data_IF_161490973859
#
_entry.id   IF_161490973859
#
_cell.length_a   1.000
_cell.length_b   1.000
_cell.length_c   1.000
_cell.angle_alpha   90.00
_cell.angle_beta   90.00
_cell.angle_gamma   90.00
#
_symmetry.space_group_name_H-M   'P 1'
#
loop_
_entity.id
_entity.type
_entity.pdbx_description
1 polymer ?
#
# COMPACT_ATOMS: atom_id res chain seq x y z
N UNK A 1 -32.65 -7.66 -10.30
CA UNK A 1 -32.67 -8.43 -10.66
C UNK A 1 -31.67 -9.42 -9.46
N UNK A 2 -31.79 -10.52 -9.20
CA UNK A 2 -31.57 -11.29 -8.79
C UNK A 2 -30.47 -12.28 -9.57
N UNK A 3 -29.51 -12.20 -9.56
CA UNK A 3 -27.88 -12.44 -10.75
C UNK A 3 -27.44 -13.91 -9.93
N UNK A 4 -27.86 -14.57 -9.10
CA UNK A 4 -27.32 -16.03 -8.58
C UNK A 4 -27.31 -16.99 -9.85
N UNK A 5 -26.71 -17.35 -10.05
CA UNK A 5 -26.47 -18.81 -10.94
C UNK A 5 -26.68 -18.18 -12.21
N UNK A 6 -26.29 -16.76 -12.50
CA UNK A 6 -26.81 -16.69 -14.03
C UNK A 6 -25.14 -16.15 -15.26
N UNK A 7 -25.25 -17.34 -16.48
CA UNK A 7 -23.94 -16.87 -17.16
C UNK A 7 -24.01 -15.60 -17.36
N UNK A 8 -24.84 -14.80 -17.77
CA UNK A 8 -24.77 -13.47 -18.67
C UNK A 8 -26.05 -12.63 -18.05
N UNK A 9 -25.94 -11.85 -17.91
CA UNK A 9 -26.70 -10.38 -17.60
C UNK A 9 -26.68 -9.24 -18.61
N UNK A 10 -27.16 -8.97 -19.41
CA UNK A 10 -26.90 -7.51 -20.08
C UNK A 10 -28.34 -6.68 -19.68
N UNK A 11 -27.62 -5.47 -18.95
CA UNK A 11 -28.72 -4.31 -18.80
C UNK A 11 -28.67 -3.16 -19.92
N UNK A 12 -29.50 -2.95 -20.47
CA UNK A 12 -29.50 -1.39 -21.36
C UNK A 12 -29.63 -0.45 -20.73
N UNK A 13 -29.96 -0.50 -19.48
CA UNK A 13 -29.61 0.87 -18.83
C UNK A 13 -31.32 0.81 -17.95
N UNK A 14 -31.19 2.04 -16.70
CA UNK A 14 -32.45 2.33 -16.14
C UNK A 14 -31.74 2.34 -14.64
N UNK A 15 -31.95 2.24 -13.77
CA UNK A 15 -31.93 2.52 -12.53
C UNK A 15 -32.48 1.17 -11.57
N UNK A 16 -31.55 0.09 -11.67
CA UNK A 16 -31.78 -0.95 -11.16
C UNK A 16 -30.48 -1.42 -9.53
N UNK A 17 -31.09 -2.47 -9.62
CA UNK A 17 -30.87 -3.17 -8.66
C UNK A 17 -30.59 -4.71 -8.46
N UNK A 18 -29.56 -4.55 -8.21
CA UNK A 18 -28.51 -6.33 -8.28
C UNK A 18 -28.53 -7.03 -6.61
N UNK A 19 -28.96 -8.18 -6.83
CA UNK A 19 -28.83 -8.68 -5.51
C UNK A 19 -27.87 -9.86 -5.87
N UNK A 20 -27.08 -10.59 -4.50
CA UNK A 20 -26.70 -12.17 -4.80
C UNK A 20 -25.32 -11.91 -5.23
N UNK A 21 -24.87 -13.19 -6.38
CA UNK A 21 -23.89 -13.04 -7.16
C UNK A 21 -23.73 -12.83 -8.33
N UNK A 22 -24.98 -11.42 -8.86
CA UNK A 22 -24.88 -10.92 -10.14
C UNK A 22 -22.80 -10.56 -10.55
N UNK A 23 -22.56 -10.87 -12.00
CA UNK A 23 -21.30 -11.04 -12.21
C UNK A 23 -20.49 -12.09 -11.18
N UNK A 24 -20.78 -12.71 -10.28
CA UNK A 24 -20.14 -13.96 -9.84
C UNK A 24 -20.26 -15.17 -9.54
N UNK A 25 -19.25 -15.90 -9.57
CA UNK A 25 -19.10 -16.95 -9.41
C UNK A 25 -19.43 -18.16 -7.50
N UNK A 26 -20.29 -19.14 -7.52
CA UNK A 26 -20.84 -18.68 -6.47
C UNK A 26 -20.61 -20.63 -6.00
N UNK A 27 -20.96 -21.24 -7.30
CA UNK A 27 -20.54 -22.39 -6.90
C UNK A 27 -19.70 -23.25 -8.15
N UNK A 28 -19.13 -24.51 -7.61
CA UNK A 28 -18.21 -24.92 -8.47
C UNK A 28 -18.68 -25.36 -9.90
N UNK A 29 -19.97 -25.60 -10.65
CA UNK A 29 -20.76 -26.12 -11.59
C UNK A 29 -21.03 -24.90 -12.66
N UNK A 30 -20.39 -23.29 -11.74
CA UNK A 30 -21.07 -22.59 -11.95
C UNK A 30 -19.39 -21.62 -12.80
N UNK A 31 -18.36 -21.84 -13.21
CA UNK A 31 -17.22 -21.62 -13.62
C UNK A 31 -17.18 -20.07 -14.45
N UNK A 32 -18.67 -19.15 -14.75
CA UNK A 32 -18.32 -17.87 -15.67
C UNK A 32 -19.89 -17.42 -15.02
N UNK A 33 -19.06 -16.24 -14.78
CA UNK A 33 -20.37 -14.95 -14.20
C UNK A 33 -19.93 -13.96 -15.27
N UNK A 34 -21.01 -13.08 -16.00
CA UNK A 34 -20.73 -12.01 -16.66
C UNK A 34 -22.13 -10.87 -15.96
N UNK A 35 -21.46 -9.73 -15.94
CA UNK A 35 -22.58 -8.80 -15.93
C UNK A 35 -22.45 -7.38 -16.70
N UNK A 36 -23.18 -7.03 -17.38
CA UNK A 36 -23.08 -6.02 -18.55
C UNK A 36 -24.01 -5.17 -18.51
N UNK A 37 -23.61 -3.95 -17.30
CA UNK A 37 -24.36 -2.51 -17.01
C UNK A 37 -23.93 -1.71 -18.28
N UNK A 38 -24.94 -1.02 -18.63
CA UNK A 38 -24.84 0.00 -19.75
C UNK A 38 -25.20 1.62 -19.23
N UNK A 39 -26.08 1.58 -18.21
CA UNK A 39 -25.99 2.79 -17.32
C UNK A 39 -26.75 2.94 -16.38
N UNK A 40 -26.88 4.21 -15.31
CA UNK A 40 -28.14 3.90 -14.70
C UNK A 40 -27.87 4.41 -13.58
N UNK A 41 -28.21 4.71 -12.50
CA UNK A 41 -27.70 4.83 -10.96
C UNK A 41 -28.04 3.98 -10.42
N UNK A 42 -27.15 3.02 -9.96
CA UNK A 42 -27.61 1.26 -9.73
C UNK A 42 -26.62 1.00 -8.43
N UNK A 43 -27.43 -0.28 -8.63
CA UNK A 43 -27.22 -0.67 -6.51
C UNK A 43 -26.90 -2.15 -6.89
N UNK A 44 -25.63 -2.69 -6.52
CA UNK A 44 -24.85 -3.76 -6.72
C UNK A 44 -24.83 -4.16 -4.74
N UNK A 45 -25.66 -5.11 -4.77
CA UNK A 45 -26.51 -4.96 -3.16
C UNK A 45 -25.74 -6.69 -2.75
N UNK A 46 -24.98 -7.23 -2.18
CA UNK A 46 -25.14 -8.46 -1.05
C UNK A 46 -24.68 -7.87 0.30
N UNK A 47 -25.83 -8.17 1.42
CA UNK A 47 -25.27 -8.47 2.67
C UNK A 47 -25.38 -9.78 3.48
N UNK A 48 -25.21 -11.06 2.84
CA UNK A 48 -24.99 -12.09 3.15
C UNK A 48 -23.10 -12.67 3.00
N UNK A 49 -22.50 -12.67 4.21
CA UNK A 49 -21.12 -13.17 4.31
C UNK A 49 -21.07 -14.48 3.31
N UNK A 50 -22.07 -15.19 3.39
CA UNK A 50 -21.40 -16.42 2.43
C UNK A 50 -21.70 -16.70 0.69
N UNK A 51 -22.05 -15.11 0.08
CA UNK A 51 -22.50 -15.18 -0.87
C UNK A 51 -21.02 -14.32 -1.60
N UNK A 52 -20.32 -14.40 -2.89
CA UNK A 52 -19.79 -13.67 -3.46
C UNK A 52 -20.51 -12.59 -4.32
N UNK A 53 -19.89 -11.74 -4.41
CA UNK A 53 -21.00 -10.42 -5.09
C UNK A 53 -20.05 -10.07 -6.28
N UNK A 54 -20.61 -8.62 -6.95
CA UNK A 54 -20.46 -8.20 -8.33
C UNK A 54 -18.59 -8.04 -8.88
N UNK A 55 -18.38 -9.17 -9.92
CA UNK A 55 -17.14 -8.86 -10.33
C UNK A 55 -16.48 -10.01 -9.71
N UNK A 56 -16.51 -11.06 -8.98
CA UNK A 56 -15.83 -12.10 -7.94
C UNK A 56 -15.91 -13.50 -9.05
N UNK A 57 -14.57 -13.96 -9.03
CA UNK A 57 -14.14 -15.19 -9.48
C UNK A 57 -13.63 -16.15 -7.97
N UNK A 58 -14.50 -17.41 -7.80
CA UNK A 58 -14.34 -18.22 -6.67
C UNK A 58 -13.86 -19.38 -8.18
N UNK A 59 -13.15 -20.12 -7.97
CA UNK A 59 -12.84 -21.03 -8.67
C UNK A 59 -13.08 -20.98 -10.20
N UNK A 60 -13.24 -19.66 -10.96
CA UNK A 60 -14.21 -19.31 -12.05
C UNK A 60 -13.78 -17.92 -12.33
N UNK A 61 -14.42 -17.55 -13.21
CA UNK A 61 -14.39 -16.13 -13.75
C UNK A 61 -15.39 -15.23 -13.50
N UNK A 62 -15.30 -14.13 -12.50
CA UNK A 62 -16.44 -13.47 -12.47
C UNK A 62 -16.01 -12.25 -12.97
N UNK A 63 -17.03 -11.48 -13.68
CA UNK A 63 -16.87 -9.90 -14.13
C UNK A 63 -18.05 -8.99 -14.38
N UNK A 64 -18.02 -7.76 -13.48
CA UNK A 64 -18.83 -6.98 -13.59
C UNK A 64 -18.53 -5.85 -14.86
N UNK A 65 -19.17 -5.45 -15.62
CA UNK A 65 -18.83 -4.24 -16.46
C UNK A 65 -19.79 -2.73 -16.19
N UNK A 66 -19.33 -1.70 -15.59
CA UNK A 66 -20.70 -0.84 -15.45
C UNK A 66 -19.94 0.19 -16.57
N UNK A 67 -20.99 0.97 -17.44
CA UNK A 67 -20.53 1.60 -18.41
C UNK A 67 -20.64 2.75 -17.99
N UNK A 68 -21.31 3.51 -17.27
CA UNK A 68 -21.96 4.74 -16.80
C UNK A 68 -23.27 4.78 -15.46
N UNK A 69 -22.41 5.58 -14.28
CA UNK A 69 -23.69 5.64 -13.46
C UNK A 69 -23.31 6.76 -12.19
N UNK A 70 -24.12 6.80 -11.29
CA UNK A 70 -23.35 7.19 -9.67
C UNK A 70 -24.18 5.79 -8.92
N UNK A 71 -23.48 4.73 -8.69
CA UNK A 71 -23.91 3.47 -8.64
C UNK A 71 -23.42 3.35 -7.21
N UNK A 72 -23.63 2.43 -6.17
CA UNK A 72 -23.62 1.89 -5.35
C UNK A 72 -22.71 0.19 -5.27
N UNK A 73 -21.85 -0.17 -4.57
CA UNK A 73 -21.51 -1.04 -4.84
C UNK A 73 -21.03 -1.62 -3.47
N UNK A 74 -22.07 -2.63 -3.22
CA UNK A 74 -22.34 -2.86 -1.40
C UNK A 74 -22.39 -4.35 -1.49
N UNK A 75 -20.97 -5.07 -0.60
CA UNK A 75 -20.59 -6.27 -0.44
C UNK A 75 -20.04 -6.67 0.26
N UNK A 76 -20.18 -7.53 1.37
CA UNK A 76 -19.78 -8.02 2.51
C UNK A 76 -18.47 -8.54 2.17
N UNK A 77 -18.12 -9.58 1.69
CA UNK A 77 -16.62 -10.45 1.75
C UNK A 77 -16.64 -10.96 -0.03
N UNK A 78 -15.65 -11.14 -0.56
CA UNK A 78 -15.23 -11.52 -2.14
C UNK A 78 -16.51 -10.69 -2.71
N UNK A 79 -16.08 -9.58 -3.15
CA UNK A 79 -16.90 -8.37 -4.11
C UNK A 79 -16.22 -7.62 -4.41
N UNK A 80 -16.21 -7.21 -5.58
CA UNK A 80 -15.83 -5.50 -6.04
C UNK A 80 -14.55 -5.86 -6.95
N UNK A 81 -14.77 -6.99 -7.75
CA UNK A 81 -13.00 -7.52 -8.25
C UNK A 81 -12.66 -8.78 -7.54
N UNK A 82 -13.46 -9.25 -6.44
CA UNK A 82 -12.33 -10.08 -5.83
C UNK A 82 -12.21 -11.40 -6.63
N UNK A 83 -10.65 -11.97 -6.36
CA UNK A 83 -10.26 -13.16 -7.29
C UNK A 83 -10.08 -14.20 -5.87
N UNK A 84 -10.67 -15.82 -5.75
CA UNK A 84 -10.17 -16.75 -5.01
C UNK A 84 -9.89 -18.11 -6.18
N UNK A 85 -9.01 -18.71 -6.24
CA UNK A 85 -8.91 -19.07 -7.21
C UNK A 85 -9.43 -19.14 -8.44
N UNK A 86 -9.30 -17.73 -8.33
CA UNK A 86 -10.31 -17.58 -10.21
C UNK A 86 -9.97 -15.62 -10.65
N UNK A 87 -10.37 -15.54 -11.39
CA UNK A 87 -10.62 -14.20 -11.69
C UNK A 87 -11.92 -13.26 -11.68
N UNK A 88 -10.93 -12.46 -10.77
CA UNK A 88 -12.47 -11.30 -10.68
C UNK A 88 -12.54 -10.54 -11.35
N UNK A 89 -12.94 -9.58 -12.02
CA UNK A 89 -13.05 -8.04 -12.40
C UNK A 89 -14.18 -7.83 -12.18
N UNK A 90 -14.03 -6.34 -11.59
CA UNK A 90 -15.01 -4.81 -11.39
C UNK A 90 -14.31 -4.49 -12.30
N UNK A 91 -15.53 -3.42 -12.89
CA UNK A 91 -15.01 -2.40 -13.99
C UNK A 91 -16.26 -1.43 -14.36
N UNK A 92 -16.01 -0.35 -13.18
CA UNK A 92 -16.88 0.60 -13.88
C UNK A 92 -16.02 1.83 -14.66
N UNK A 93 -16.80 2.60 -15.66
CA UNK A 93 -16.04 3.32 -16.54
C UNK A 93 -16.23 4.79 -15.83
N UNK A 94 -17.82 5.58 -15.76
CA UNK A 94 -17.50 7.13 -15.14
C UNK A 94 -18.84 6.78 -13.75
N UNK A 95 -18.83 7.87 -13.35
CA UNK A 95 -19.48 8.08 -12.68
C UNK A 95 -19.19 8.37 -10.78
N UNK A 96 -19.92 8.55 -10.11
CA UNK A 96 -19.23 8.85 -8.82
C UNK A 96 -20.19 8.31 -7.69
N UNK A 97 -19.20 6.90 -7.21
CA UNK A 97 -19.43 5.64 -6.94
C UNK A 97 -19.04 5.31 -5.39
N UNK A 98 -19.61 4.73 -5.01
CA UNK A 98 -19.91 4.32 -3.46
C UNK A 98 -19.18 2.35 -3.57
N UNK A 99 -18.04 2.36 -3.15
CA UNK A 99 -17.53 0.68 -2.96
C UNK A 99 -17.47 0.88 -1.52
N UNK A 100 -18.68 -0.02 -1.13
CA UNK A 100 -18.65 0.02 0.30
C UNK A 100 -18.60 -2.22 0.56
N UNK A 101 -17.46 -2.02 1.14
CA UNK A 101 -16.94 -3.93 1.46
C UNK A 101 -16.81 -3.95 3.56
N UNK A 102 -16.58 -5.46 3.45
CA UNK A 102 -16.14 -5.71 4.82
C UNK A 102 -14.68 -5.94 4.76
N UNK A 103 -14.42 -7.20 4.07
CA UNK A 103 -12.97 -7.85 3.77
C UNK A 103 -12.52 -8.49 2.44
N UNK A 104 -11.93 -8.74 1.97
CA UNK A 104 -11.44 -9.60 0.65
C UNK A 104 -11.96 -9.16 -0.24
N UNK A 105 -12.05 -7.53 -0.58
CA UNK A 105 -13.13 -7.09 -1.61
C UNK A 105 -12.11 -6.08 -2.60
N UNK A 106 -12.57 -5.36 -3.01
CA UNK A 106 -11.84 -4.32 -3.93
C UNK A 106 -10.73 -4.53 -4.43
N UNK A 107 -10.62 -5.76 -5.61
CA UNK A 107 -9.26 -6.36 -6.03
C UNK A 107 -8.64 -7.20 -5.55
N UNK A 108 -9.14 -7.48 -3.94
CA UNK A 108 -8.47 -8.47 -3.48
C UNK A 108 -8.08 -9.98 -4.06
N UNK A 109 -7.05 -10.45 -3.63
CA UNK A 109 -6.69 -11.64 -4.15
C UNK A 109 -6.23 -12.87 -3.26
N UNK A 110 -6.19 -14.32 -3.79
CA UNK A 110 -5.69 -15.52 -2.84
C UNK A 110 -6.00 -16.06 -4.19
N UNK A 111 -4.48 -16.96 -4.07
CA UNK A 111 -4.37 -18.49 -5.02
C UNK A 111 -5.20 -17.74 -6.42
N UNK A 112 -5.22 -16.40 -7.04
CA UNK A 112 -6.08 -16.06 -8.16
C UNK A 112 -5.51 -14.40 -8.12
N UNK A 113 -6.85 -13.88 -9.22
CA UNK A 113 -6.31 -12.52 -10.03
C UNK A 113 -7.53 -11.71 -9.71
N UNK A 114 -7.57 -10.55 -8.47
CA UNK A 114 -8.65 -9.77 -8.05
C UNK A 114 -8.27 -7.92 -9.19
N UNK A 115 -9.19 -7.90 -9.34
CA UNK A 115 -8.89 -6.44 -10.54
C UNK A 115 -10.46 -5.55 -9.85
N UNK A 116 -10.45 -4.39 -9.59
CA UNK A 116 -11.08 -3.50 -8.84
C UNK A 116 -10.66 -1.91 -10.28
N UNK A 117 -11.61 -1.85 -11.46
CA UNK A 117 -10.90 -0.76 -12.36
C UNK A 117 -12.00 0.06 -12.35
N UNK A 118 -12.09 1.40 -11.97
CA UNK A 118 -12.69 2.30 -12.11
C UNK A 118 -12.06 3.47 -13.46
N UNK A 119 -12.78 3.71 -14.20
CA UNK A 119 -12.65 4.94 -15.58
C UNK A 119 -12.85 6.12 -14.67
N UNK A 120 -13.17 6.68 -14.08
CA UNK A 120 -13.18 8.00 -13.07
C UNK A 120 -14.28 8.84 -12.48
N UNK A 121 -14.08 9.76 -11.74
CA UNK A 121 -15.02 10.71 -10.85
C UNK A 121 -14.98 10.88 -9.52
N UNK A 122 -15.88 11.43 -8.93
CA UNK A 122 -15.18 11.66 -7.68
C UNK A 122 -15.96 10.53 -6.94
N UNK A 123 -14.61 9.57 -6.35
CA UNK A 123 -15.22 8.16 -5.53
C UNK A 123 -15.01 7.99 -4.13
N UNK A 124 -15.31 6.68 -3.74
CA UNK A 124 -15.47 6.49 -2.07
C UNK A 124 -15.11 5.32 -2.04
N UNK A 125 -13.95 4.37 -1.52
CA UNK A 125 -14.00 3.20 -1.04
C UNK A 125 -13.74 3.18 0.19
N UNK A 126 -14.49 2.06 0.84
CA UNK A 126 -14.65 1.86 2.23
C UNK A 126 -14.75 0.61 2.28
N UNK A 127 -13.59 0.01 3.23
CA UNK A 127 -13.44 -1.85 3.77
C UNK A 127 -12.95 -1.77 5.02
N UNK A 128 -13.22 -2.62 6.05
CA UNK A 128 -12.72 -2.70 7.16
C UNK A 128 -11.43 -3.70 7.33
N UNK A 129 -11.36 -4.33 6.45
CA UNK A 129 -9.39 -4.57 6.22
C UNK A 129 -9.26 -5.14 4.65
N UNK A 130 -9.04 -6.15 4.37
CA UNK A 130 -8.22 -7.02 3.48
C UNK A 130 -8.69 -6.36 1.87
N UNK A 131 -7.84 -5.84 0.85
CA UNK A 131 -8.70 -5.32 0.15
C UNK A 131 -8.01 -4.20 -0.75
N UNK A 132 -8.47 -3.11 -1.50
CA UNK A 132 -8.11 -2.57 -2.43
C UNK A 132 -6.94 -2.61 -2.74
N UNK A 133 -6.82 -3.54 -3.52
CA UNK A 133 -5.91 -4.13 -4.51
C UNK A 133 -4.33 -5.25 -3.62
N UNK A 134 -5.01 -5.74 -2.55
CA UNK A 134 -4.47 -6.71 -1.58
C UNK A 134 -4.14 -8.17 -2.74
N UNK A 135 -2.95 -8.02 -2.64
CA UNK A 135 -2.19 -9.44 -3.04
C UNK A 135 -1.60 -10.34 -2.17
N UNK A 136 -2.82 -11.49 -1.68
CA UNK A 136 -3.05 -12.41 -0.54
C UNK A 136 -1.97 -13.76 -0.81
N UNK A 137 -2.11 -14.54 0.04
CA UNK A 137 -1.32 -15.88 0.05
C UNK A 137 -1.54 -16.52 -1.66
N UNK A 138 -0.08 -17.73 -1.59
CA UNK A 138 -0.69 -18.30 -3.14
C UNK A 138 -0.33 -17.70 -4.30
N UNK A 139 0.62 -16.50 -3.94
CA UNK A 139 0.91 -15.50 -5.36
C UNK A 139 -0.30 -15.16 -5.83
N UNK A 140 -1.43 -14.86 -4.79
CA UNK A 140 -2.40 -13.91 -5.02
C UNK A 140 -2.16 -12.54 -6.17
N UNK A 141 -2.75 -11.92 -7.27
CA UNK A 141 -2.16 -10.77 -7.95
C UNK A 141 -3.83 -9.81 -7.40
N UNK A 142 -3.86 -9.13 -6.55
CA UNK A 142 -5.11 -7.69 -6.27
C UNK A 142 -4.78 -6.63 -6.68
N UNK A 143 -5.18 -5.80 -7.94
CA UNK A 143 -5.49 -4.29 -7.88
C UNK A 143 -6.62 -3.68 -7.69
N UNK A 144 -6.30 -2.56 -6.99
CA UNK A 144 -7.51 -1.74 -7.27
C UNK A 144 -6.66 -0.56 -7.97
N UNK A 145 -7.58 0.17 -9.21
CA UNK A 145 -6.49 0.65 -10.04
C UNK A 145 -7.70 2.02 -10.33
N UNK A 146 -7.71 3.42 -10.29
CA UNK A 146 -8.44 4.57 -10.61
C UNK A 146 -7.94 4.69 -11.56
N UNK A 147 -8.30 6.02 -12.42
CA UNK A 147 -7.80 6.96 -13.42
C UNK A 147 -7.84 8.26 -13.47
N UNK A 148 -9.14 8.45 -12.86
CA UNK A 148 -9.10 10.31 -12.68
C UNK A 148 -9.94 10.99 -11.61
N UNK A 149 -9.99 11.57 -11.29
CA UNK A 149 -11.18 11.57 -10.08
C UNK A 149 -10.52 12.66 -8.42
N UNK A 150 -11.41 12.37 -7.72
CA UNK A 150 -10.96 13.29 -6.43
C UNK A 150 -11.15 12.55 -5.28
N UNK A 151 -10.68 11.31 -5.47
CA UNK A 151 -10.94 9.62 -4.81
C UNK A 151 -10.72 9.89 -3.15
N UNK A 152 -10.75 8.98 -2.30
CA UNK A 152 -11.55 8.68 -0.96
C UNK A 152 -11.14 7.24 -0.88
N UNK A 153 -9.94 6.67 -0.69
CA UNK A 153 -9.80 5.29 -0.28
C UNK A 153 -9.69 5.06 1.40
N UNK A 154 -10.65 4.86 2.05
CA UNK A 154 -10.59 4.11 3.73
C UNK A 154 -10.41 2.97 3.64
N UNK A 155 -9.65 2.34 4.32
CA UNK A 155 -9.28 1.31 4.84
C UNK A 155 -9.15 1.42 6.55
N UNK A 156 -10.69 0.85 7.56
CA UNK A 156 -11.22 1.56 8.68
C UNK A 156 -10.07 1.25 9.40
N UNK A 157 -9.46 2.37 10.04
CA UNK A 157 -8.24 1.72 10.67
C UNK A 157 -8.80 1.61 12.75
N UNK A 158 -9.95 2.26 12.70
CA UNK A 158 -10.01 2.39 14.52
C UNK A 158 -10.36 0.65 14.71
N UNK A 159 -9.96 0.36 15.65
CA UNK A 159 -10.51 -0.93 16.25
C UNK A 159 -11.36 -1.01 17.18
N UNK A 160 -12.09 0.63 17.22
CA UNK A 160 -13.44 0.65 17.87
C UNK A 160 -14.65 0.53 16.82
N UNK A 161 -14.58 0.75 15.79
CA UNK A 161 -15.41 -0.19 14.49
C UNK A 161 -15.98 -0.69 14.46
N UNK A 162 -14.33 -1.67 14.05
CA UNK A 162 -14.00 -2.90 13.84
C UNK A 162 -13.09 -3.74 14.39
N UNK A 163 -13.03 -5.07 15.14
CA UNK A 163 -12.12 -5.64 15.89
C UNK A 163 -11.25 -6.28 15.44
N UNK A 164 -10.27 -5.53 14.27
CA UNK A 164 -9.25 -5.91 14.15
C UNK A 164 -7.60 -5.74 14.49
N UNK A 165 -7.50 -5.14 15.91
CA UNK A 165 -6.51 -4.40 16.03
C UNK A 165 -5.34 -5.19 16.32
N UNK A 166 -4.26 -4.47 15.86
CA UNK A 166 -2.89 -4.98 15.42
C UNK A 166 -1.84 -4.97 16.77
N UNK A 167 -1.08 -5.44 17.55
CA UNK A 167 -0.55 -4.93 18.37
C UNK A 167 1.05 -4.08 18.19
N UNK A 168 0.74 -3.97 17.46
CA UNK A 168 2.47 -2.89 17.17
C UNK A 168 1.29 -1.11 17.79
N UNK A 169 0.30 -1.35 17.60
CA UNK A 169 -0.55 0.17 18.11
C UNK A 169 -1.48 -0.53 18.81
N UNK A 170 -0.92 -1.35 20.10
CA UNK A 170 -1.40 -1.54 21.28
C UNK A 170 -2.76 -1.96 20.88
N UNK A 171 -3.41 -2.62 19.64
CA UNK A 171 -4.79 -2.87 19.78
C UNK A 171 -5.72 -1.89 19.16
N UNK A 172 -5.31 -0.63 19.06
CA UNK A 172 -6.27 0.71 19.14
C UNK A 172 -6.32 0.43 17.48
N UNK A 173 -5.53 0.20 16.83
CA UNK A 173 -5.32 0.69 15.58
C UNK A 173 -5.37 -1.03 14.18
N UNK A 174 -6.83 -0.95 13.56
CA UNK A 174 -6.58 -2.38 12.71
C UNK A 174 -5.58 -2.76 11.99
N UNK A 175 -5.09 -3.75 11.84
CA UNK A 175 -4.22 -4.46 10.64
C UNK A 175 -5.20 -4.47 9.61
N UNK A 176 -4.99 -3.40 8.52
CA UNK A 176 -5.58 -3.50 7.17
C UNK A 176 -5.40 -4.07 6.15
N UNK A 177 -4.47 -4.45 5.81
CA UNK A 177 -3.84 -5.44 5.07
C UNK A 177 -4.52 -4.95 3.25
N UNK A 178 -4.51 -3.90 3.54
CA UNK A 178 -4.74 -3.14 2.06
C UNK A 178 -4.33 -1.87 1.43
N UNK A 179 -4.65 -1.24 0.53
CA UNK A 179 -3.95 0.39 -0.20
C UNK A 179 -2.64 -0.44 -0.91
N UNK A 180 -2.84 -1.53 -1.58
CA UNK A 180 -1.67 -2.36 -2.47
C UNK A 180 -1.09 -2.83 -1.83
N UNK A 181 -1.75 -3.52 -0.31
CA UNK A 181 -0.18 -4.84 0.45
C UNK A 181 -0.19 -5.87 -0.39
N UNK A 182 0.83 -6.32 -0.17
CA UNK A 182 1.26 -7.99 -0.53
C UNK A 182 1.74 -8.56 0.89
N UNK A 183 0.57 -9.85 0.72
CA UNK A 183 0.91 -10.42 2.36
C UNK A 183 0.87 -12.17 1.79
N UNK A 184 1.92 -12.71 2.98
CA UNK A 184 1.66 -14.11 2.79
C UNK A 184 1.35 -13.96 4.75
N UNK A 185 1.65 -15.83 4.42
CA UNK A 185 0.94 -16.24 5.98
C UNK A 185 2.55 -16.88 6.51
N UNK A 186 2.42 -16.28 7.39
CA UNK A 186 3.90 -16.51 8.53
C UNK A 186 3.17 -17.55 9.08
N UNK A 187 3.83 -18.52 9.37
CA UNK A 187 3.61 -19.87 9.71
C UNK A 187 4.44 -20.50 11.36
N UNK A 188 5.27 -19.71 11.33
CA UNK A 188 6.53 -20.57 11.60
C UNK A 188 6.73 -20.44 13.50
N UNK A 189 5.43 -19.34 13.76
CA UNK A 189 5.16 -18.72 15.09
C UNK A 189 3.96 -19.69 15.11
N UNK A 190 3.20 -20.23 14.57
CA UNK A 190 2.03 -20.76 15.00
C UNK A 190 1.72 -22.19 14.45
N UNK A 191 1.44 -22.80 13.49
CA UNK A 191 1.25 -24.19 12.59
C UNK A 191 2.10 -25.06 11.89
N UNK A 192 3.61 -23.88 11.95
CA UNK A 192 4.62 -24.39 10.83
C UNK A 192 4.12 -24.24 9.30
N UNK A 193 3.63 -23.97 9.02
CA UNK A 193 2.26 -23.66 7.36
C UNK A 193 2.49 -21.97 6.84
N UNK A 194 3.56 -22.14 6.12
CA UNK A 194 3.50 -20.73 5.68
C UNK A 194 3.63 -20.82 4.14
N UNK A 195 3.10 -19.69 3.63
CA UNK A 195 2.83 -19.28 2.46
C UNK A 195 3.12 -18.11 1.90
N UNK A 196 4.04 -17.66 0.66
CA UNK A 196 4.43 -16.73 0.45
C UNK A 196 2.86 -15.96 -0.32
N UNK A 197 3.38 -14.45 -0.17
CA UNK A 197 1.98 -13.51 -0.13
C UNK A 197 2.25 -13.58 -1.49
N UNK A 198 1.40 -12.25 -2.07
CA UNK A 198 1.12 -11.98 -3.68
C UNK A 198 1.45 -11.02 -4.05
N UNK A 199 1.34 -10.42 -4.99
CA UNK A 199 1.41 -9.21 -5.70
C UNK A 199 0.12 -8.23 -5.53
N UNK A 200 -0.05 -6.95 -4.48
CA UNK A 200 -0.67 -6.02 -4.09
C UNK A 200 -0.05 -4.83 -5.23
N UNK A 201 -1.26 -3.92 -5.52
CA UNK A 201 -1.28 -3.12 -6.21
C UNK A 201 -2.73 -2.04 -5.80
N UNK A 202 -2.11 -0.76 -5.59
CA UNK A 202 -3.17 0.23 -5.72
C UNK A 202 -2.70 1.25 -6.83
N UNK A 203 -3.24 2.05 -7.60
CA UNK A 203 -2.81 2.72 -8.65
C UNK A 203 -3.79 3.91 -8.84
N UNK A 204 -3.48 4.73 -8.64
CA UNK A 204 -4.49 5.96 -9.16
C UNK A 204 -3.23 6.91 -10.22
N UNK A 205 -4.01 7.46 -11.20
CA UNK A 205 -3.05 8.04 -12.20
C UNK A 205 -3.32 9.44 -12.03
N UNK A 206 -4.32 10.07 -11.62
CA UNK A 206 -4.81 11.19 -11.39
C UNK A 206 -6.10 11.98 -10.40
N UNK A 207 -5.45 12.86 -9.50
CA UNK A 207 -6.60 13.63 -8.41
C UNK A 207 -6.35 14.60 -7.81
N UNK A 208 -6.86 14.38 -6.63
CA UNK A 208 -6.19 15.27 -5.42
C UNK A 208 -6.89 14.44 -4.09
N UNK A 209 -6.40 13.07 -4.07
CA UNK A 209 -6.91 12.21 -3.32
C UNK A 209 -6.28 11.75 -1.67
N UNK A 210 -6.97 10.96 -0.94
CA UNK A 210 -7.14 10.80 0.26
C UNK A 210 -6.85 9.60 0.42
N UNK A 211 -5.90 9.10 0.80
CA UNK A 211 -5.80 7.58 1.35
C UNK A 211 -6.17 7.47 3.01
N UNK A 212 -6.86 7.08 3.88
CA UNK A 212 -6.75 6.45 5.06
C UNK A 212 -6.75 5.61 5.51
N UNK A 213 -6.02 4.93 5.96
CA UNK A 213 -5.91 3.53 6.91
C UNK A 213 -5.01 3.40 8.35
N UNK A 214 -5.08 2.16 8.67
CA UNK A 214 -4.40 1.92 9.64
C UNK A 214 -2.99 1.45 9.21
N UNK A 215 -2.71 -0.16 9.71
CA UNK A 215 -1.63 -1.08 9.46
C UNK A 215 -1.78 -2.07 8.30
N UNK A 216 -0.42 -1.94 8.08
CA UNK A 216 0.11 -2.90 6.97
C UNK A 216 -0.77 -2.58 5.39
N UNK A 217 -0.69 -1.56 4.77
CA UNK A 217 -1.46 -0.37 3.97
C UNK A 217 -0.21 0.12 2.67
N UNK A 218 -0.93 0.88 1.84
CA UNK A 218 -0.25 1.66 1.30
C UNK A 218 1.35 1.58 0.65
N UNK A 219 0.99 0.11 -0.24
CA UNK A 219 2.33 -0.32 -0.56
C UNK A 219 3.09 -1.03 0.36
N UNK A 220 2.34 -2.00 1.21
CA UNK A 220 3.53 -2.31 2.41
C UNK A 220 3.97 -4.21 1.81
N UNK A 221 4.54 -4.73 2.10
CA UNK A 221 5.30 -5.94 2.15
C UNK A 221 4.92 -7.02 3.18
N UNK A 222 4.55 -8.45 3.43
CA UNK A 222 4.59 -9.07 4.25
C UNK A 222 4.99 -10.46 3.62
N UNK A 223 5.79 -11.53 4.56
CA UNK A 223 6.58 -12.21 3.69
C UNK A 223 6.25 -13.07 2.92
N UNK A 224 6.90 -12.35 2.03
CA UNK A 224 7.98 -12.05 0.96
C UNK A 224 6.43 -11.80 -0.45
N UNK A 225 5.87 -11.38 0.30
CA UNK A 225 4.89 -10.56 -0.63
C UNK A 225 5.75 -9.37 -1.53
N UNK A 226 5.16 -8.63 -1.90
CA UNK A 226 5.06 -6.95 -2.83
C UNK A 226 4.13 -6.46 -2.81
N UNK A 227 4.10 -5.37 -1.85
CA UNK A 227 3.29 -4.33 -1.82
C UNK A 227 3.28 -3.09 -3.08
N UNK A 228 2.61 -2.53 -4.00
CA UNK A 228 2.67 -1.44 -4.99
C UNK A 228 1.71 -0.24 -4.32
N UNK A 229 2.26 0.95 -4.22
CA UNK A 229 1.36 1.75 -3.89
C UNK A 229 1.49 3.12 -5.40
N UNK A 230 1.23 3.38 -6.33
CA UNK A 230 1.37 4.17 -7.50
C UNK A 230 0.32 5.54 -7.66
N UNK A 231 0.46 6.18 -7.24
CA UNK A 231 0.10 7.59 -7.71
C UNK A 231 0.95 8.44 -8.46
N UNK A 232 -0.25 9.14 -9.75
CA UNK A 232 0.27 9.98 -10.71
C UNK A 232 0.41 10.82 -11.09
N UNK A 233 -0.64 11.48 -10.29
CA UNK A 233 -0.67 13.16 -10.36
C UNK A 233 -1.90 13.55 -9.00
N UNK A 234 -1.29 14.54 -8.61
CA UNK A 234 -2.39 15.18 -7.52
C UNK A 234 -1.73 16.14 -6.64
N UNK A 235 -2.54 16.76 -5.36
CA UNK A 235 -1.88 17.26 -4.17
C UNK A 235 -2.72 16.26 -2.71
N UNK A 236 -1.88 14.71 -2.56
CA UNK A 236 -2.65 13.96 -1.87
C UNK A 236 -2.20 13.78 -1.04
N UNK A 237 -3.29 13.15 -0.18
CA UNK A 237 -2.99 12.69 1.64
C UNK A 237 -2.48 11.64 1.87
N UNK A 238 -2.05 11.27 2.27
CA UNK A 238 -1.80 9.89 2.56
C UNK A 238 -1.51 9.54 4.36
N UNK A 239 -3.04 9.50 5.09
CA UNK A 239 -2.82 9.53 5.82
C UNK A 239 -2.70 7.88 6.54
N UNK A 240 -1.88 7.06 7.53
CA UNK A 240 -1.56 6.08 7.90
C UNK A 240 -0.59 5.40 9.14
N UNK A 241 -0.84 4.41 9.81
CA UNK A 241 0.06 4.26 11.11
C UNK A 241 0.96 3.25 11.05
N UNK A 242 0.67 2.34 11.04
CA UNK A 242 2.17 1.45 10.95
C UNK A 242 2.29 0.02 9.96
N UNK A 243 3.44 -0.15 9.52
CA UNK A 243 4.02 -0.87 8.78
C UNK A 243 3.32 -0.59 7.65
N UNK A 244 3.45 0.91 6.93
CA UNK A 244 2.94 1.71 5.71
C UNK A 244 3.81 2.23 4.82
N UNK A 245 3.24 2.78 3.85
CA UNK A 245 3.87 4.04 2.72
C UNK A 245 5.32 3.27 2.44
N UNK A 246 5.41 2.12 1.81
CA UNK A 246 6.63 1.47 0.98
C UNK A 246 7.36 1.13 2.31
N UNK A 247 6.62 0.46 3.39
CA UNK A 247 7.42 -0.48 4.16
C UNK A 247 7.08 -2.11 4.15
N UNK A 248 8.33 -2.85 4.76
CA UNK A 248 7.41 -4.28 5.38
C UNK A 248 8.51 -4.75 6.42
N UNK A 249 8.09 -5.91 6.08
CA UNK A 249 8.93 -7.11 7.02
C UNK A 249 8.64 -8.59 6.66
N UNK A 250 10.16 -9.09 6.65
CA UNK A 250 9.90 -10.67 6.11
C UNK A 250 10.14 -11.06 4.80
N UNK A 251 11.62 -10.66 4.44
CA UNK A 251 12.31 -11.26 2.96
C UNK A 251 10.76 -10.45 2.43
N UNK A 252 10.29 -9.34 1.66
CA UNK A 252 9.02 -8.93 0.99
C UNK A 252 9.60 -7.56 0.41
N UNK A 253 8.66 -7.23 -0.65
CA UNK A 253 9.31 -5.55 -0.91
C UNK A 253 8.11 -4.41 -0.70
N UNK A 254 7.83 -3.48 -0.31
CA UNK A 254 7.31 -2.39 -0.31
C UNK A 254 7.62 -1.73 -1.22
N UNK A 255 6.78 -0.88 -1.82
CA UNK A 255 7.15 -0.08 -2.85
C UNK A 255 5.85 1.27 -3.16
N UNK A 256 6.18 2.56 -2.78
CA UNK A 256 5.67 3.96 -2.98
C UNK A 256 6.19 4.59 -4.02
N UNK A 257 5.38 5.25 -5.32
CA UNK A 257 6.08 5.68 -6.19
C UNK A 257 4.58 6.96 -6.17
N UNK A 258 4.95 8.12 -6.09
CA UNK A 258 4.36 9.20 -6.12
C UNK A 258 5.26 9.88 -7.31
N UNK A 259 4.51 10.41 -8.52
CA UNK A 259 4.75 11.23 -9.37
C UNK A 259 4.92 12.42 -9.68
N UNK A 260 4.02 13.38 -8.88
CA UNK A 260 3.88 14.68 -8.88
C UNK A 260 2.84 15.24 -7.85
N UNK A 261 3.17 16.09 -7.08
CA UNK A 261 1.92 16.81 -6.22
C UNK A 261 2.85 17.73 -5.07
N UNK A 262 1.73 18.85 -4.59
CA UNK A 262 2.21 19.33 -3.03
C UNK A 262 1.67 18.43 -1.96
N UNK A 263 2.40 17.18 -2.29
CA UNK A 263 1.51 15.96 -1.03
C UNK A 263 1.75 16.32 0.06
N UNK A 264 1.19 15.09 1.29
CA UNK A 264 1.69 14.84 2.34
C UNK A 264 0.99 13.49 2.56
N UNK A 265 2.71 12.69 3.66
CA UNK A 265 2.81 11.90 4.15
C UNK A 265 2.49 12.51 5.35
N UNK A 266 1.52 11.53 6.24
CA UNK A 266 1.07 11.83 7.55
C UNK A 266 1.10 10.60 8.35
N UNK A 267 1.85 10.00 8.95
CA UNK A 267 1.42 8.90 10.25
C UNK A 267 0.82 9.86 11.48
N UNK A 268 -0.15 8.76 12.21
CA UNK A 268 -1.02 9.26 13.48
C UNK A 268 -1.02 8.29 14.48
N UNK A 269 -1.58 8.53 15.36
CA UNK A 269 -1.50 7.75 16.48
C UNK A 269 0.25 7.26 17.02
N UNK A 270 -0.07 6.04 17.77
CA UNK A 270 1.43 4.95 17.57
C UNK A 270 2.41 5.16 16.77
N UNK A 271 2.52 5.44 15.67
CA UNK A 271 2.96 5.27 13.88
C UNK A 271 4.39 5.29 14.31
N UNK A 272 4.58 4.27 12.44
CA UNK A 272 5.97 4.25 12.80
C UNK A 272 6.22 3.07 11.62
N UNK A 273 7.59 2.75 11.18
CA UNK A 273 7.69 1.61 10.50
C UNK A 273 7.02 2.24 8.72
N UNK A 274 7.51 3.22 8.48
CA UNK A 274 7.02 4.05 7.03
C UNK A 274 7.95 4.81 6.18
N UNK A 275 7.82 5.04 4.75
CA UNK A 275 8.54 6.38 4.29
C UNK A 275 9.39 5.32 3.77
N UNK A 276 9.54 4.26 3.65
CA UNK A 276 11.00 3.29 2.45
C UNK A 276 11.50 2.43 3.71
N UNK A 277 10.76 2.35 4.74
CA UNK A 277 11.23 1.49 6.38
C UNK A 277 11.67 -0.35 5.81
N UNK A 278 12.60 -0.97 5.67
CA UNK A 278 12.82 -2.57 5.90
C UNK A 278 12.64 -3.07 6.68
N UNK A 279 12.30 -4.31 7.34
CA UNK A 279 12.44 -4.93 8.46
C UNK A 279 12.53 -6.58 8.23
N UNK A 280 13.65 -6.74 8.54
CA UNK A 280 14.04 -8.25 8.20
C UNK A 280 13.88 -9.14 6.64
N UNK A 281 14.87 -8.76 5.93
CA UNK A 281 15.57 -9.04 5.11
C UNK A 281 14.58 -8.20 3.48
N UNK A 282 13.82 -6.69 3.86
CA UNK A 282 12.69 -6.48 2.96
C UNK A 282 13.56 -5.97 2.16
N UNK A 283 13.23 -5.55 0.99
CA UNK A 283 13.71 -4.23 0.13
C UNK A 283 12.46 -3.16 0.15
N UNK A 284 12.85 -1.78 0.35
CA UNK A 284 11.60 -0.75 0.65
C UNK A 284 12.51 0.36 -0.33
N UNK A 285 11.27 0.47 -0.94
CA UNK A 285 11.19 2.00 -2.19
C UNK A 285 9.94 2.98 -1.94
N UNK A 286 10.65 3.87 -1.57
CA UNK A 286 10.01 5.20 -1.40
C UNK A 286 10.45 5.83 -2.58
N UNK A 287 9.71 6.65 -3.79
CA UNK A 287 10.44 7.63 -5.00
C UNK A 287 8.91 8.48 -4.31
N UNK A 288 9.48 9.87 -4.10
CA UNK A 288 8.43 11.29 -4.67
C UNK A 288 9.33 11.97 -5.60
N UNK A 289 8.61 11.67 -6.97
CA UNK A 289 9.26 12.76 -8.05
C UNK A 289 9.19 14.04 -8.00
N UNK A 290 8.52 14.67 -7.14
CA UNK A 290 8.66 16.28 -6.72
C UNK A 290 7.32 16.69 -6.38
N UNK A 291 7.55 17.95 -6.26
CA UNK A 291 6.74 19.12 -5.65
C UNK A 291 7.05 19.79 -3.91
N UNK A 292 6.22 20.50 -3.27
CA UNK A 292 6.53 20.60 -1.80
C UNK A 292 5.64 19.92 -0.85
N UNK A 293 6.67 19.19 -0.31
CA UNK A 293 6.06 17.85 0.16
C UNK A 293 6.41 17.88 1.61
N UNK A 294 5.21 17.40 2.48
CA UNK A 294 5.20 17.26 4.20
C UNK A 294 5.16 15.75 4.25
N UNK A 295 6.35 15.70 4.92
CA UNK A 295 6.46 14.25 5.85
C UNK A 295 6.09 14.30 7.03
N UNK A 296 5.37 13.71 7.83
CA UNK A 296 5.14 13.84 9.35
C UNK A 296 5.34 12.25 9.55
N UNK A 297 6.67 11.54 10.02
CA UNK A 297 7.11 10.39 10.69
C UNK A 297 6.89 10.51 12.10
N UNK A 298 7.16 9.90 12.74
CA UNK A 298 6.65 9.64 14.49
C UNK A 298 7.44 8.22 15.18
N UNK A 299 8.38 7.38 14.48
CA UNK A 299 9.49 6.71 15.05
C UNK A 299 10.46 6.08 13.71
N UNK A 300 10.50 5.01 13.18
CA UNK A 300 11.38 4.31 12.45
C UNK A 300 11.03 4.47 11.01
N UNK A 301 11.22 5.61 10.31
CA UNK A 301 11.40 5.81 9.25
C UNK A 301 12.12 6.36 7.93
N UNK A 302 11.93 6.97 6.60
CA UNK A 302 13.37 7.74 6.10
C UNK A 302 14.05 6.60 5.53
N UNK A 303 13.52 6.00 4.44
CA UNK A 303 14.58 4.84 4.14
C UNK A 303 15.63 4.20 5.12
N UNK A 304 14.89 4.00 6.10
CA UNK A 304 15.86 3.09 7.53
C UNK A 304 15.50 1.97 7.31
N UNK A 305 17.05 0.69 7.40
CA UNK A 305 17.03 -0.30 7.22
C UNK A 305 17.31 -1.27 8.24
N UNK A 306 16.87 -2.29 8.61
CA UNK A 306 16.57 -2.91 9.83
C UNK A 306 16.93 -4.24 9.71
N UNK A 307 17.65 -4.71 10.21
CA UNK A 307 17.70 -6.62 10.12
C UNK A 307 18.11 -6.79 8.32
N UNK A 308 19.23 -6.67 8.23
CA UNK A 308 19.50 -7.21 6.85
C UNK A 308 18.62 -6.57 5.67
N UNK A 309 18.02 -5.73 5.45
CA UNK A 309 17.05 -5.03 4.66
C UNK A 309 17.66 -4.09 3.97
N UNK A 310 17.13 -3.56 2.73
CA UNK A 310 17.42 -2.78 1.68
C UNK A 310 16.36 -1.62 1.93
N UNK A 311 16.85 -0.84 2.00
CA UNK A 311 15.77 0.59 2.18
C UNK A 311 15.77 2.00 1.53
N UNK A 312 15.18 2.71 0.41
CA UNK A 312 15.50 3.70 -0.40
C UNK A 312 14.31 4.61 -0.03
N UNK A 313 14.80 6.22 0.22
CA UNK A 313 13.88 7.12 0.41
C UNK A 313 14.38 7.99 -0.74
N UNK A 314 13.30 8.30 -1.70
CA UNK A 314 14.08 9.31 -2.58
C UNK A 314 13.36 10.38 -3.00
N UNK A 315 13.12 11.80 -2.83
CA UNK A 315 12.43 12.69 -2.74
C UNK A 315 13.62 13.63 -4.09
N UNK A 316 13.21 13.50 -5.28
CA UNK A 316 13.11 14.23 -6.37
C UNK A 316 13.46 15.62 -6.48
N UNK A 317 12.40 16.55 -5.82
CA UNK A 317 12.59 17.86 -5.50
C UNK A 317 11.76 18.68 -5.08
N UNK A 318 11.76 19.77 -4.28
CA UNK A 318 10.22 20.51 -3.47
C UNK A 318 11.16 21.89 -2.77
N UNK A 319 10.19 22.13 -2.47
CA UNK A 319 11.16 22.82 -0.62
C UNK A 319 10.10 22.36 0.41
N UNK A 320 10.72 21.01 0.53
CA UNK A 320 10.58 20.03 1.60
C UNK A 320 10.20 19.86 3.45
N UNK A 321 9.44 19.55 3.92
CA UNK A 321 9.26 19.80 5.39
C UNK A 321 9.01 18.44 5.88
N UNK A 322 10.72 18.04 6.56
CA UNK A 322 10.13 16.49 7.22
C UNK A 322 10.51 16.68 8.82
N UNK A 323 9.52 15.76 9.45
CA UNK A 323 9.02 15.94 10.77
C UNK A 323 9.48 14.33 11.12
N UNK A 324 10.15 14.78 12.23
CA UNK A 324 10.83 12.98 13.01
C UNK A 324 10.67 13.59 14.30
N UNK A 325 10.63 12.35 15.29
CA UNK A 325 10.66 12.16 17.06
C UNK A 325 12.06 12.37 17.04
N UNK A 326 12.62 13.03 18.54
CA UNK A 326 13.37 13.58 19.07
C UNK A 326 14.63 11.92 19.36
N UNK A 327 15.72 11.56 19.01
CA UNK A 327 16.71 10.40 19.22
C UNK A 327 15.87 9.52 18.09
N UNK A 328 15.08 9.56 16.88
CA UNK A 328 14.30 8.22 16.53
C UNK A 328 15.95 7.90 15.35
N UNK A 329 15.66 6.84 14.96
CA UNK A 329 16.59 5.96 13.91
C UNK A 329 15.99 6.38 12.47
N UNK A 330 16.14 6.57 11.33
CA UNK A 330 15.55 7.38 10.09
C UNK A 330 16.43 7.92 9.04
N UNK A 331 16.47 8.27 8.08
CA UNK A 331 17.69 9.16 7.00
C UNK A 331 18.37 8.39 6.77
N UNK A 332 18.63 7.18 5.94
CA UNK A 332 19.16 6.20 5.68
C UNK A 332 19.92 5.49 6.47
N UNK A 333 19.43 5.52 7.65
CA UNK A 333 20.15 4.64 8.63
C UNK A 333 20.41 3.38 8.15
N UNK A 334 20.88 2.59 8.50
CA UNK A 334 21.23 1.06 8.53
C UNK A 334 22.16 0.44 9.73
N UNK A 335 20.87 -0.16 11.08
CA UNK A 335 21.34 -0.80 12.10
C UNK A 335 22.20 -1.50 12.25
N UNK A 336 22.85 -1.86 13.31
CA UNK A 336 24.01 -2.81 13.62
C UNK A 336 22.93 -3.93 14.80
N UNK A 337 23.09 -5.39 14.80
CA UNK A 337 23.03 -5.69 15.64
C UNK A 337 24.66 -7.10 15.89
N UNK A 338 24.04 -7.43 17.08
CA UNK A 338 25.61 -8.05 17.56
C UNK A 338 25.73 -9.38 16.77
N UNK A 339 24.76 -10.14 16.26
CA UNK A 339 25.00 -11.24 15.09
C UNK A 339 25.58 -11.01 13.84
N UNK A 340 26.02 -9.35 13.29
CA UNK A 340 26.06 -9.36 12.33
C UNK A 340 27.76 -8.96 12.85
N UNK A 341 28.48 -9.41 14.00
CA UNK A 341 29.86 -9.10 13.89
C UNK A 341 30.57 -10.49 14.28
N UNK A 342 29.80 -11.37 14.28
CA UNK A 342 29.86 -12.58 14.60
C UNK A 342 29.40 -13.89 14.06
N UNK A 343 29.33 -14.85 13.10
CA UNK A 343 28.33 -15.62 12.32
C UNK A 343 28.02 -16.65 13.12
N UNK A 344 26.51 -16.92 12.97
CA UNK A 344 26.23 -17.82 14.16
C UNK A 344 26.11 -19.19 13.45
N UNK A 345 26.53 -20.32 13.71
CA UNK A 345 26.83 -21.59 13.18
C UNK A 345 25.25 -22.17 12.58
N UNK A 346 24.22 -21.78 12.77
CA UNK A 346 22.76 -21.85 12.42
C UNK A 346 22.12 -21.32 11.51
N UNK A 347 22.59 -19.23 11.70
CA UNK A 347 22.22 -18.44 11.02
C UNK A 347 23.25 -17.68 9.84
N UNK A 348 23.96 -18.19 9.56
CA UNK A 348 25.23 -17.30 9.27
C UNK A 348 25.23 -16.33 8.60
N UNK A 349 23.80 -16.46 7.60
CA UNK A 349 23.50 -15.56 6.83
C UNK A 349 23.09 -13.72 7.22
N UNK A 350 23.09 -13.76 8.19
CA UNK A 350 22.55 -12.08 8.97
C UNK A 350 24.71 -11.53 8.67
N UNK A 351 25.42 -12.38 9.13
CA UNK A 351 27.23 -11.68 9.06
C UNK A 351 27.25 -11.38 7.68
N UNK A 352 26.87 -12.15 6.58
CA UNK A 352 27.53 -12.22 5.14
C UNK A 352 26.54 -11.58 4.30
N UNK A 353 25.17 -11.29 4.56
CA UNK A 353 24.36 -10.46 4.03
C UNK A 353 24.60 -8.93 4.30
N UNK A 354 24.36 -8.09 3.47
CA UNK A 354 24.23 -6.29 3.61
C UNK A 354 23.30 -5.80 3.83
N UNK A 355 23.06 -4.81 4.81
CA UNK A 355 21.54 -3.83 4.99
C UNK A 355 22.35 -2.37 4.03
N UNK A 356 21.61 -2.05 3.31
CA UNK A 356 21.61 -0.40 2.86
C UNK A 356 20.33 0.74 3.09
N UNK A 357 20.42 1.31 4.19
CA UNK A 357 19.52 2.59 3.89
C UNK A 357 19.76 3.58 3.37
N UNK A 358 19.34 4.46 2.95
CA UNK A 358 19.33 5.56 1.46
C UNK A 358 18.32 6.40 1.66
N UNK A 359 18.70 7.98 2.18
CA UNK A 359 17.73 8.74 1.99
C UNK A 359 18.76 9.75 1.09
N UNK A 360 17.80 10.24 -0.14
CA UNK A 360 18.10 11.24 -0.78
C UNK A 360 16.97 12.09 -0.85
N UNK A 361 17.27 13.67 -0.59
CA UNK A 361 16.84 14.71 -1.26
C UNK A 361 17.61 15.35 -2.26
N UNK A 362 16.86 15.34 -3.83
CA UNK A 362 17.81 15.69 -4.73
C UNK A 362 17.90 17.24 -4.91
N UNK A 363 16.63 17.74 -4.44
CA UNK A 363 16.45 19.39 -4.56
C UNK A 363 15.66 20.04 -3.64
N UNK A 364 16.60 21.25 -3.17
CA UNK A 364 15.55 22.45 -2.57
C UNK A 364 16.33 23.05 -1.72
N UNK A 365 14.76 23.57 -0.64
CA UNK A 365 15.50 24.49 0.60
C UNK A 365 14.91 24.02 1.40
N UNK A 366 15.26 22.44 2.16
CA UNK A 366 14.56 22.10 2.98
C UNK A 366 14.26 22.33 4.48
N UNK A 367 13.39 21.93 4.97
CA UNK A 367 13.38 22.25 6.59
C UNK A 367 13.12 20.41 7.56
N UNK A 368 14.26 20.67 7.84
CA UNK A 368 14.64 19.34 8.86
C UNK A 368 13.97 19.35 10.09
N UNK A 369 12.81 19.06 10.54
CA UNK A 369 12.18 19.26 12.00
C UNK A 369 12.13 17.50 12.75
N UNK A 370 12.52 18.45 14.12
CA UNK A 370 12.57 17.54 15.17
C UNK A 370 11.31 17.50 16.15
N UNK A 371 10.45 16.90 16.74
CA UNK A 371 9.76 17.09 17.60
C UNK A 371 10.15 16.30 19.34
N UNK A 372 10.00 16.74 19.99
CA UNK A 372 10.18 16.25 21.65
C UNK A 372 9.03 16.60 22.48
N UNK A 373 8.13 15.43 22.65
CA UNK A 373 6.46 15.96 23.12
C UNK A 373 5.95 16.81 22.17
N UNK A 374 5.22 17.90 22.21
CA UNK A 374 4.76 18.54 21.65
C UNK A 374 5.25 19.64 20.64
N UNK A 375 6.82 19.78 21.11
CA UNK A 375 7.26 20.79 20.67
C UNK A 375 8.17 20.27 19.30
N UNK A 376 7.88 20.78 18.63
CA UNK A 376 8.83 21.25 17.07
C UNK A 376 9.56 22.26 17.10
N UNK A 377 10.70 21.36 16.68
CA UNK A 377 12.18 22.90 16.23
C UNK A 377 13.15 21.92 15.65
N UNK A 378 13.82 22.72 15.25
CA UNK A 378 14.65 22.41 14.02
C UNK A 378 15.46 21.36 14.41
N UNK A 379 15.88 20.50 13.47
CA UNK A 379 16.44 19.50 13.61
C UNK A 379 18.47 19.84 14.56
N UNK A 380 18.92 18.78 14.95
CA UNK A 380 19.79 19.03 15.46
C UNK A 380 21.02 18.03 14.73
N UNK A 381 20.62 17.07 13.85
CA UNK A 381 21.24 15.83 13.52
C UNK A 381 20.98 16.01 11.81
N UNK A 382 20.00 16.35 11.26
CA UNK A 382 19.93 17.03 9.89
C UNK A 382 19.09 18.24 9.20
N UNK A 383 19.78 18.53 8.51
CA UNK A 383 19.82 19.58 7.74
C UNK A 383 19.75 19.98 5.87
N UNK A 384 19.30 20.83 5.79
CA UNK A 384 19.68 21.58 4.04
C UNK A 384 21.08 21.10 3.95
N UNK A 385 21.62 20.69 2.19
CA UNK A 385 22.65 20.80 1.73
C UNK A 385 23.80 20.32 2.61
N UNK A 386 24.07 18.97 3.09
CA UNK A 386 24.32 18.26 4.20
C UNK A 386 24.51 16.51 3.72
N UNK A 387 25.28 15.81 4.36
CA UNK A 387 25.45 14.51 3.91
C UNK A 387 25.59 14.31 5.36
N UNK A 388 24.89 12.60 5.58
CA UNK A 388 25.53 12.06 7.04
C UNK A 388 25.77 10.53 6.63
N UNK A 389 26.05 10.23 7.69
CA UNK A 389 26.23 8.78 7.55
C UNK A 389 25.36 8.20 8.62
N UNK A 390 24.93 6.88 8.75
CA UNK A 390 24.47 6.27 10.06
C UNK A 390 23.83 4.92 9.88
N UNK A 391 25.54 4.19 10.34
CA UNK A 391 26.73 4.90 11.22
C UNK A 391 27.21 5.25 10.95
N UNK A 392 27.75 6.52 11.78
CA UNK A 392 28.74 7.12 10.80
C UNK A 392 30.26 6.27 11.27
N UNK A 393 31.34 7.04 10.41
CA UNK A 393 32.62 6.06 9.60
C UNK A 393 33.15 5.47 11.37
N UNK A 394 33.45 7.00 12.14
CA UNK A 394 34.19 6.65 13.55
C UNK A 394 33.33 5.93 14.42
N UNK A 395 31.62 5.19 14.29
CA UNK A 395 31.06 4.50 15.31
C UNK A 395 31.89 3.27 15.44
N UNK A 396 31.69 2.31 16.59
CA UNK A 396 32.31 1.41 16.27
C UNK A 396 31.46 0.30 16.08
N UNK A 397 30.20 0.37 15.29
CA UNK A 397 29.29 -0.39 14.93
C UNK A 397 29.58 -0.43 12.99
N UNK A 398 30.45 0.59 12.62
CA UNK A 398 30.93 1.02 11.16
C UNK A 398 31.53 -0.47 10.74
N UNK A 399 31.39 -0.74 9.51
CA UNK A 399 32.33 -1.66 9.05
C UNK A 399 31.68 -3.26 8.73
N UNK A 400 29.81 -2.96 9.91
CA UNK A 400 29.32 -5.01 9.80
C UNK A 400 28.53 -5.16 8.43
N UNK A 401 28.70 -4.73 7.54
CA UNK A 401 28.51 -4.78 6.11
C UNK A 401 26.25 -4.39 6.27
N UNK A 402 26.96 -3.11 7.24
CA UNK A 402 25.77 -2.29 6.98
C UNK A 402 25.86 -0.55 6.54
N UNK A 403 25.38 0.18 6.14
CA UNK A 403 25.72 1.29 5.21
C UNK A 403 24.70 2.16 5.15
N UNK A 404 24.65 2.95 5.93
CA UNK A 404 23.56 3.81 5.79
C UNK A 404 24.20 5.52 5.24
N UNK A 405 23.69 6.05 4.48
CA UNK A 405 23.58 7.21 3.91
C UNK A 405 22.54 8.10 3.71
N UNK A 406 22.25 9.24 4.23
CA UNK A 406 21.52 10.29 4.10
C UNK A 406 22.24 11.37 3.19
N UNK A 407 21.62 11.82 2.25
CA UNK A 407 21.88 13.21 1.40
C UNK A 407 20.79 13.94 0.86
N UNK A 408 20.90 15.59 1.18
CA UNK A 408 20.13 16.45 0.53
C UNK A 408 21.21 17.48 -0.43
N UNK A 409 20.33 17.87 -1.17
CA UNK A 409 21.43 18.83 -2.00
C UNK A 409 20.53 19.61 -2.64
N UNK A 410 20.88 21.14 -2.79
CA UNK A 410 20.12 22.37 -3.91
C UNK A 410 20.19 21.83 -5.35
N UNK A 411 20.55 20.66 -6.20
CA UNK A 411 20.30 20.56 -6.92
C UNK A 411 21.21 19.62 -7.40
N UNK A 412 20.41 18.20 -8.05
CA UNK A 412 20.85 16.65 -8.53
C UNK A 412 19.66 16.02 -8.95
N UNK A 413 19.93 15.19 -10.29
CA UNK A 413 19.33 14.42 -10.68
C UNK A 413 19.87 12.87 -10.44
N UNK A 414 19.20 12.10 -9.98
CA UNK A 414 19.24 10.73 -10.38
C UNK A 414 19.05 10.27 -11.15
N UNK A 415 19.83 10.24 -12.69
CA UNK A 415 19.17 9.74 -13.85
C UNK A 415 18.48 8.24 -14.00
N UNK A 416 18.68 6.88 -13.51
CA UNK A 416 17.85 6.42 -13.00
C UNK A 416 16.63 6.17 -12.50
N UNK A 417 16.09 7.32 -11.85
CA UNK A 417 14.78 7.71 -11.89
C UNK A 417 14.19 7.98 -12.61
N UNK A 418 14.94 8.28 -13.83
CA UNK A 418 14.24 9.58 -14.98
C UNK A 418 13.82 8.56 -16.20
N UNK A 419 14.17 7.19 -16.16
CA UNK A 419 14.28 5.95 -17.57
C UNK A 419 12.90 5.84 -18.01
N UNK A 420 11.69 6.64 -17.48
CA UNK A 420 10.69 6.49 -18.00
C UNK A 420 9.69 7.91 -18.89
N UNK A 421 10.75 8.78 -18.68
CA UNK A 421 10.70 10.28 -19.42
C UNK A 421 11.23 10.09 -20.45
N UNK A 422 12.18 9.24 -20.96
CA UNK A 422 12.93 8.87 -21.98
C UNK A 422 11.96 8.77 -23.51
N UNK A 423 10.69 8.18 -23.47
CA UNK A 423 9.58 7.93 -24.05
C UNK A 423 8.64 8.97 -23.93
N UNK A 424 8.53 10.20 -23.54
CA UNK A 424 7.48 11.37 -24.03
C UNK A 424 8.10 12.14 -25.03
N UNK A 425 8.65 11.76 -26.27
CA UNK A 425 9.29 12.46 -27.18
C UNK A 425 8.43 12.26 -28.60
#
# INVERSE_FOLDING_TARGET
>A
TDGNDCLLIVDFGGNDRYLGAAGATSRPGHGVSVLIDLGGDDAYTNRDRLVPSCGTGILGVGLSYDAAGNDLYEGKVLSQGAGFFGLGLLFDKTGNDRYLAETSSQGAAYFGIGLAIDGGGDDAYYLYRDGQGMGGVGGGIGVLADYAGRDRYTAEPSSTVVNFGDYHSQFAVNANDSQGAGMGRRGDGSDGHSWAGGIGAIVDISGDDVYTSGNFTLGCGYWFGTGICYDGAGNDEYRSVYFTQASGAHFCNGILLDEAGDDKHLLTETAGAAFGFGWDFTNALFIDRGGNDRYEARIISYGLAQIRSMAFFFDMGGDDSYVYGKGQQGFGAATFREDYAVPNPLAPYFYYAKSAGLFIDAAGNDAYMMKDGDAVTASDAYRNDAAWFSPAKTDSVYGHNNFGVGLDADGGSIRELNIFDDGKK
#
